data_IF_047548774961
#
_entry.id   IF_047548774961
#
_cell.length_a   1.000
_cell.length_b   1.000
_cell.length_c   1.000
_cell.angle_alpha   90.00
_cell.angle_beta   90.00
_cell.angle_gamma   90.00
#
_symmetry.space_group_name_H-M   'P 1'
#
loop_
_entity.id
_entity.type
_entity.pdbx_description
1 polymer ?
#
# COMPACT_ATOMS: atom_id res chain seq x y z
N UNK A 1 -32.34 -23.48 -2.87
CA UNK A 1 -30.64 -23.61 -3.34
C UNK A 1 -30.58 -23.63 -4.39
N UNK A 2 -29.51 -23.13 -5.30
CA UNK A 2 -29.15 -23.37 -6.97
C UNK A 2 -28.59 -24.87 -7.01
N UNK A 3 -29.20 -25.35 -7.78
CA UNK A 3 -28.53 -26.48 -7.95
C UNK A 3 -28.00 -26.28 -9.96
N UNK A 4 -26.64 -26.27 -9.73
CA UNK A 4 -26.17 -26.41 -10.75
C UNK A 4 -26.20 -27.48 -11.28
N UNK A 5 -26.52 -27.31 -12.85
CA UNK A 5 -26.78 -27.91 -13.59
C UNK A 5 -25.71 -28.26 -14.56
N UNK A 6 -24.50 -29.03 -14.48
CA UNK A 6 -23.60 -29.93 -14.76
C UNK A 6 -24.05 -30.11 -16.65
N UNK A 7 -23.36 -29.55 -17.57
CA UNK A 7 -23.08 -30.20 -18.61
C UNK A 7 -22.65 -31.14 -18.66
N UNK A 8 -22.80 -31.84 -19.72
CA UNK A 8 -22.14 -33.11 -20.07
C UNK A 8 -20.52 -32.53 -20.38
N UNK A 9 -19.65 -33.25 -19.70
CA UNK A 9 -17.93 -33.00 -19.91
C UNK A 9 -17.85 -33.72 -20.89
N UNK A 10 -17.41 -33.48 -22.33
CA UNK A 10 -17.15 -34.33 -23.19
C UNK A 10 -15.99 -35.47 -22.94
N UNK A 11 -15.91 -36.64 -22.93
CA UNK A 11 -15.30 -37.72 -22.69
C UNK A 11 -14.02 -37.68 -23.56
N UNK A 12 -12.84 -36.99 -23.24
CA UNK A 12 -11.81 -37.01 -23.75
C UNK A 12 -11.13 -35.55 -24.00
N UNK A 13 -12.11 -34.38 -23.42
CA UNK A 13 -11.74 -33.24 -23.45
C UNK A 13 -10.11 -33.06 -22.22
N UNK A 14 -9.42 -32.42 -22.98
CA UNK A 14 -8.23 -31.96 -22.14
C UNK A 14 -8.78 -30.66 -21.22
N UNK A 15 -8.34 -31.48 -19.63
CA UNK A 15 -8.63 -29.87 -18.60
C UNK A 15 -7.88 -28.53 -19.05
N UNK A 16 -8.63 -27.75 -19.24
CA UNK A 16 -8.09 -26.69 -19.40
C UNK A 16 -7.05 -26.00 -18.16
N UNK A 17 -5.71 -25.78 -18.71
CA UNK A 17 -4.80 -24.96 -17.47
C UNK A 17 -5.80 -23.80 -17.20
N UNK A 18 -5.04 -23.06 -15.96
CA UNK A 18 -5.94 -21.72 -15.52
C UNK A 18 -5.39 -20.96 -16.44
N UNK A 19 -4.19 -21.04 -17.75
CA UNK A 19 -3.93 -19.76 -18.38
C UNK A 19 -4.78 -20.31 -19.52
N UNK A 20 -5.24 -21.05 -19.97
CA UNK A 20 -5.98 -21.68 -21.40
C UNK A 20 -7.33 -21.38 -20.92
N UNK A 21 -7.73 -21.17 -19.49
CA UNK A 21 -8.79 -20.51 -18.91
C UNK A 21 -9.28 -19.13 -18.78
N UNK A 22 -7.78 -18.71 -19.09
CA UNK A 22 -7.90 -16.98 -18.24
C UNK A 22 -8.14 -16.44 -20.07
N UNK A 23 -7.11 -17.29 -21.28
CA UNK A 23 -7.15 -16.66 -22.54
C UNK A 23 -8.85 -16.96 -22.75
N UNK A 24 -9.42 -17.72 -22.76
CA UNK A 24 -10.63 -17.86 -23.35
C UNK A 24 -11.77 -17.09 -22.33
N UNK A 25 -11.99 -16.81 -21.36
CA UNK A 25 -12.48 -15.85 -20.77
C UNK A 25 -12.53 -14.65 -20.59
N UNK A 26 -10.94 -14.23 -20.83
CA UNK A 26 -10.56 -12.69 -20.33
C UNK A 26 -10.12 -11.95 -22.13
N UNK A 27 -9.94 -13.29 -22.70
CA UNK A 27 -9.08 -12.83 -23.94
C UNK A 27 -7.83 -12.83 -24.19
N UNK A 28 -7.09 -12.45 -25.10
CA UNK A 28 -5.37 -12.26 -25.22
C UNK A 28 -5.17 -10.81 -25.39
N UNK A 29 -5.65 -10.59 -23.74
CA UNK A 29 -5.23 -8.55 -23.79
C UNK A 29 -3.81 -9.27 -23.58
N UNK A 30 -2.97 -8.11 -23.95
CA UNK A 30 -1.43 -8.19 -24.00
C UNK A 30 -1.21 -7.18 -22.88
N UNK A 31 -2.27 -6.31 -22.44
CA UNK A 31 -2.22 -5.47 -21.29
C UNK A 31 -2.31 -5.94 -20.36
N UNK A 32 -2.78 -7.83 -19.64
CA UNK A 32 -3.20 -8.25 -18.35
C UNK A 32 -2.04 -8.83 -18.01
N UNK A 33 -1.49 -7.85 -16.96
CA UNK A 33 0.11 -8.13 -16.41
C UNK A 33 -0.70 -8.73 -15.44
N UNK A 34 -0.15 -10.52 -15.11
CA UNK A 34 -0.64 -11.22 -13.83
C UNK A 34 0.07 -11.06 -12.86
N UNK A 35 -0.45 -10.41 -11.53
CA UNK A 35 0.00 -10.19 -10.35
C UNK A 35 0.16 -8.71 -9.81
N UNK A 36 -0.70 -7.63 -10.82
CA UNK A 36 -0.76 -6.57 -10.19
C UNK A 36 -1.94 -6.54 -9.87
N UNK A 37 -2.11 -6.60 -8.27
CA UNK A 37 -3.47 -6.22 -7.28
C UNK A 37 -3.65 -5.51 -7.65
N UNK A 38 -4.21 -4.36 -6.50
CA UNK A 38 -4.62 -2.97 -6.34
C UNK A 38 -3.27 -2.09 -5.67
N UNK A 39 -2.06 -2.63 -6.37
CA UNK A 39 -0.71 -1.80 -5.98
C UNK A 39 -1.41 -0.86 -6.97
N UNK A 40 -0.95 0.29 -6.42
CA UNK A 40 -0.95 1.55 -7.16
C UNK A 40 -0.43 1.37 -8.38
N UNK A 41 -0.93 1.86 -9.80
CA UNK A 41 -0.08 1.57 -11.16
C UNK A 41 0.85 2.71 -10.42
N UNK A 42 2.05 2.51 -10.95
CA UNK A 42 3.26 3.87 -10.69
C UNK A 42 3.12 3.98 -12.20
N UNK A 43 2.50 4.98 -12.49
CA UNK A 43 2.57 6.36 -13.37
C UNK A 43 3.19 7.04 -12.65
N UNK A 44 5.18 6.92 -12.16
CA UNK A 44 5.54 7.65 -11.37
C UNK A 44 5.68 8.99 -12.19
N UNK A 45 4.77 10.05 -12.28
CA UNK A 45 4.80 11.22 -11.80
C UNK A 45 4.08 11.74 -10.74
N UNK A 46 4.62 10.93 -9.72
CA UNK A 46 4.26 11.19 -8.20
C UNK A 46 4.70 12.75 -7.88
N UNK A 47 4.10 14.13 -8.47
CA UNK A 47 4.22 15.43 -8.21
C UNK A 47 3.00 15.85 -7.12
N UNK A 48 2.19 14.83 -6.76
CA UNK A 48 1.79 15.50 -5.96
C UNK A 48 2.33 15.45 -4.66
N UNK A 49 2.45 16.09 -3.75
CA UNK A 49 2.77 16.87 -2.00
C UNK A 49 4.32 17.15 -2.22
N UNK A 50 4.92 17.50 -2.51
CA UNK A 50 6.09 18.18 -2.13
C UNK A 50 5.95 19.06 -0.74
N UNK A 51 5.41 20.13 -1.23
CA UNK A 51 5.19 21.20 -0.22
C UNK A 51 4.56 20.44 1.32
N UNK A 52 3.77 19.36 1.31
CA UNK A 52 3.38 18.44 2.48
C UNK A 52 4.29 18.06 3.06
N UNK A 53 4.81 17.61 2.65
CA UNK A 53 5.89 16.40 2.83
C UNK A 53 7.15 17.34 3.71
N UNK A 54 7.43 18.91 3.53
CA UNK A 54 8.46 19.81 3.37
C UNK A 54 7.65 20.81 4.71
N UNK A 55 6.22 20.33 4.98
CA UNK A 55 5.66 20.89 6.22
C UNK A 55 5.65 20.33 7.33
N UNK A 56 5.18 19.10 7.00
CA UNK A 56 5.56 17.79 8.04
C UNK A 56 6.79 17.48 9.09
N UNK A 57 8.13 17.70 8.24
CA UNK A 57 9.11 18.10 8.57
C UNK A 57 9.79 19.31 9.59
N UNK A 58 9.24 20.19 8.59
CA UNK A 58 9.58 21.67 9.85
C UNK A 58 8.32 21.57 10.80
N UNK A 59 7.32 20.38 10.86
CA UNK A 59 6.15 20.16 12.21
C UNK A 59 7.23 19.48 12.96
N UNK A 60 8.03 18.53 12.48
CA UNK A 60 8.53 17.34 13.07
C UNK A 60 9.70 18.65 14.39
N UNK A 61 10.67 19.33 13.28
CA UNK A 61 11.90 19.87 13.80
C UNK A 61 11.35 21.06 15.36
N UNK A 62 10.57 21.59 14.72
CA UNK A 62 9.67 22.49 15.37
C UNK A 62 9.62 21.86 16.89
N UNK A 63 8.94 20.66 17.02
CA UNK A 63 8.41 19.59 18.14
C UNK A 63 9.57 19.14 18.88
N UNK A 64 10.78 18.62 18.60
CA UNK A 64 11.79 18.26 18.73
C UNK A 64 12.69 19.45 19.30
N UNK A 65 12.67 20.75 18.61
CA UNK A 65 13.33 21.71 19.82
C UNK A 65 12.73 22.19 20.76
N UNK A 66 10.63 21.75 21.29
CA UNK A 66 9.78 22.66 21.68
C UNK A 66 10.32 21.14 23.35
N UNK A 67 11.08 20.24 22.79
CA UNK A 67 11.20 18.92 23.74
C UNK A 67 12.12 19.18 24.02
N UNK A 68 13.23 19.13 23.58
CA UNK A 68 14.73 20.03 24.44
C UNK A 68 14.22 20.98 25.11
N UNK A 69 13.45 21.69 24.83
CA UNK A 69 13.24 22.45 26.14
C UNK A 69 12.70 22.69 27.00
N UNK A 70 11.58 21.45 27.04
CA UNK A 70 11.28 21.08 28.17
C UNK A 70 12.00 20.18 29.10
N UNK A 71 13.23 19.31 28.20
CA UNK A 71 13.96 18.02 29.28
C UNK A 71 15.17 19.38 30.02
N UNK A 72 15.69 20.38 29.32
CA UNK A 72 16.09 21.12 30.06
C UNK A 72 15.73 21.48 31.59
N UNK A 73 14.53 22.49 30.92
CA UNK A 73 14.05 23.01 32.15
C UNK A 73 13.67 21.53 33.08
N UNK A 74 13.08 20.68 32.55
CA UNK A 74 13.08 19.47 33.94
C UNK A 74 14.40 19.07 34.73
N UNK A 75 15.49 19.32 34.00
CA UNK A 75 16.72 19.23 34.66
C UNK A 75 17.26 20.05 35.48
N UNK A 76 16.79 21.09 35.18
CA UNK A 76 17.27 22.68 35.68
C UNK A 76 15.87 22.76 37.31
N UNK A 77 14.67 21.88 37.25
CA UNK A 77 13.40 21.99 38.21
C UNK A 77 14.37 20.72 38.86
N UNK A 78 14.59 19.95 38.82
CA UNK A 78 15.46 18.52 38.84
C UNK A 78 16.64 19.07 39.71
N UNK A 79 17.68 19.73 39.56
CA UNK A 79 18.62 20.32 40.16
C UNK A 79 18.45 21.39 41.34
N UNK A 80 17.58 22.13 41.29
CA UNK A 80 16.98 23.29 42.21
C UNK A 80 16.34 22.48 43.51
N UNK A 81 15.42 21.04 43.07
CA UNK A 81 15.07 20.49 44.13
C UNK A 81 16.17 19.78 45.03
N UNK A 82 17.02 19.69 44.45
CA UNK A 82 18.51 18.90 45.17
C UNK A 82 19.30 19.71 46.20
N UNK A 83 19.00 20.71 46.18
CA UNK A 83 19.68 21.58 47.12
C UNK A 83 18.68 22.33 48.23
#
# INVERSE_FOLDING_TARGET
MLELKAHPTEEGSRELTEDDICEKVLGKRSNYTRGLGNGYISSSSSNYNQHDTEEYRRRAETAERRNEELIVQMQDQGNRLQV
#
